data_IF_764267266067
#
_entry.id   IF_764267266067
#
_cell.length_a   1.000
_cell.length_b   1.000
_cell.length_c   1.000
_cell.angle_alpha   90.00
_cell.angle_beta   90.00
_cell.angle_gamma   90.00
#
_symmetry.space_group_name_H-M   'P 1'
#
loop_
_entity.id
_entity.type
_entity.pdbx_description
1 polymer ?
#
# COMPACT_ATOMS: atom_id res chain seq x y z
N UNK A 1 10.21 -13.37 -18.24
CA UNK A 1 9.27 -14.59 -17.60
C UNK A 1 9.51 -13.88 -15.85
N UNK A 2 8.85 -14.65 -15.00
CA UNK A 2 8.92 -13.76 -12.94
C UNK A 2 9.37 -15.20 -12.51
N UNK A 3 10.73 -14.90 -12.07
CA UNK A 3 11.15 -15.95 -11.06
C UNK A 3 11.05 -15.37 -9.51
N UNK A 4 10.77 -16.28 -8.87
CA UNK A 4 10.04 -16.54 -7.27
C UNK A 4 10.82 -17.05 -6.37
N UNK A 5 11.82 -16.35 -6.11
CA UNK A 5 12.99 -16.85 -4.93
C UNK A 5 12.31 -16.91 -3.17
N UNK A 6 12.02 -18.19 -2.87
CA UNK A 6 11.79 -18.16 -1.57
C UNK A 6 12.85 -18.49 -0.55
N UNK A 7 13.48 -17.27 0.15
CA UNK A 7 14.38 -17.95 1.15
C UNK A 7 14.10 -19.23 2.75
N UNK A 8 14.99 -19.68 3.09
CA UNK A 8 14.53 -20.35 4.18
C UNK A 8 13.93 -19.74 5.21
N UNK A 9 13.44 -18.56 5.22
CA UNK A 9 12.75 -18.02 5.87
C UNK A 9 11.33 -17.54 5.71
N UNK A 10 11.54 -18.05 4.92
CA UNK A 10 9.64 -18.14 3.86
C UNK A 10 9.71 -16.19 3.29
N UNK A 11 10.57 -15.70 2.97
CA UNK A 11 10.59 -14.43 2.30
C UNK A 11 10.75 -14.36 0.58
N UNK A 12 9.81 -13.65 -0.05
CA UNK A 12 10.21 -13.59 -1.47
C UNK A 12 10.99 -12.69 -2.28
N UNK A 13 11.17 -13.14 -2.86
CA UNK A 13 11.89 -11.76 -3.98
C UNK A 13 11.60 -11.89 -5.81
N UNK A 14 10.79 -11.43 -6.53
CA UNK A 14 10.36 -11.54 -7.57
C UNK A 14 11.42 -10.73 -8.04
N UNK A 15 12.28 -11.45 -9.45
CA UNK A 15 12.79 -10.57 -10.16
C UNK A 15 12.30 -10.97 -11.71
N UNK A 16 11.65 -9.91 -12.69
CA UNK A 16 11.32 -10.29 -13.74
C UNK A 16 12.85 -9.68 -14.94
N UNK A 17 12.88 -10.55 -15.48
CA UNK A 17 14.01 -10.60 -16.44
C UNK A 17 13.30 -11.34 -17.86
N UNK A 18 13.66 -10.32 -18.95
CA UNK A 18 13.86 -10.77 -20.20
C UNK A 18 14.28 -11.44 -20.93
N UNK A 19 15.60 -11.63 -20.51
CA UNK A 19 16.04 -13.05 -21.10
C UNK A 19 15.81 -14.37 -20.46
N UNK A 20 16.21 -15.20 -21.20
CA UNK A 20 15.91 -16.95 -20.94
C UNK A 20 16.92 -17.21 -19.74
N UNK A 21 17.16 -18.04 -18.76
CA UNK A 21 17.41 -18.10 -17.88
C UNK A 21 17.43 -19.63 -17.58
N UNK A 22 19.01 -20.44 -18.17
CA UNK A 22 18.93 -21.69 -18.20
C UNK A 22 19.75 -21.56 -17.06
N UNK A 23 19.53 -22.72 -16.16
CA UNK A 23 20.48 -23.11 -14.69
C UNK A 23 21.09 -24.59 -14.74
N UNK A 24 22.22 -24.80 -15.08
CA UNK A 24 22.77 -26.21 -15.21
C UNK A 24 22.75 -26.51 -13.76
N UNK A 25 22.22 -28.00 -13.70
CA UNK A 25 22.47 -28.65 -12.31
C UNK A 25 23.73 -28.37 -11.65
N UNK A 26 24.67 -28.97 -12.53
CA UNK A 26 26.30 -28.38 -11.97
C UNK A 26 26.56 -27.52 -11.72
N UNK A 27 26.17 -26.45 -12.25
CA UNK A 27 26.65 -24.41 -11.91
C UNK A 27 26.06 -24.29 -10.32
N UNK A 28 24.99 -25.14 -10.06
CA UNK A 28 24.33 -24.95 -8.51
C UNK A 28 25.38 -24.44 -6.92
N UNK A 29 26.25 -25.08 -7.72
CA UNK A 29 27.22 -25.59 -6.55
C UNK A 29 28.27 -24.49 -6.43
N UNK A 30 28.56 -23.80 -7.66
CA UNK A 30 29.68 -22.88 -8.09
C UNK A 30 29.29 -21.54 -8.06
N UNK A 31 28.21 -21.52 -8.23
CA UNK A 31 27.71 -20.22 -8.20
C UNK A 31 27.95 -19.15 -7.21
N UNK A 32 28.33 -18.04 -7.34
CA UNK A 32 28.68 -16.59 -6.23
C UNK A 32 27.14 -16.76 -5.49
N UNK A 33 26.62 -17.23 -4.41
CA UNK A 33 25.51 -16.35 -3.68
C UNK A 33 24.79 -15.40 -4.50
N UNK A 34 23.65 -15.23 -5.22
CA UNK A 34 23.12 -14.49 -5.72
C UNK A 34 22.87 -13.57 -4.55
N UNK A 35 23.22 -12.17 -4.54
CA UNK A 35 22.64 -11.20 -3.38
C UNK A 35 21.11 -11.05 -3.16
N UNK A 36 20.56 -12.08 -2.46
CA UNK A 36 19.12 -11.75 -1.67
C UNK A 36 18.88 -10.23 -1.36
N UNK A 37 18.53 -9.05 -2.24
CA UNK A 37 18.32 -7.98 -1.24
C UNK A 37 16.79 -8.08 -0.71
N UNK A 38 16.24 -8.39 -0.09
CA UNK A 38 15.14 -8.25 0.57
C UNK A 38 14.51 -6.69 0.20
N UNK A 39 12.81 -6.50 -0.02
CA UNK A 39 12.79 -5.62 -0.42
C UNK A 39 13.14 -4.23 1.13
N UNK A 40 13.06 -3.03 0.86
CA UNK A 40 13.50 -2.03 1.77
C UNK A 40 12.00 -1.81 2.22
N UNK A 41 11.81 -1.71 4.12
CA UNK A 41 10.77 -1.83 4.96
C UNK A 41 9.99 -0.22 4.00
N UNK A 42 8.65 -0.44 3.77
CA UNK A 42 7.79 1.03 3.50
C UNK A 42 7.44 1.62 4.57
N UNK A 43 8.30 2.96 4.55
CA UNK A 43 7.47 3.70 5.19
C UNK A 43 6.56 4.80 4.96
N UNK A 44 5.50 5.18 5.77
CA UNK A 44 4.34 5.67 5.80
C UNK A 44 4.73 7.08 6.57
N UNK A 45 4.07 8.35 6.08
CA UNK A 45 4.38 9.09 6.77
C UNK A 45 2.78 10.15 6.24
N UNK A 46 2.29 10.67 7.67
CA UNK A 46 1.24 11.90 7.20
C UNK A 46 2.40 13.12 6.93
N UNK A 47 1.25 13.70 5.49
CA UNK A 47 1.78 15.05 5.04
C UNK A 47 0.42 15.68 5.52
N UNK A 48 0.36 17.00 5.07
CA UNK A 48 -1.03 17.91 4.84
C UNK A 48 -2.48 16.88 5.25
N UNK A 49 -3.19 17.60 6.66
CA UNK A 49 -4.59 16.89 6.66
C UNK A 49 -5.37 18.18 7.01
N UNK A 50 -6.45 18.22 6.66
CA UNK A 50 -7.58 19.04 6.44
C UNK A 50 -8.62 18.28 6.63
N UNK A 51 -9.74 19.09 6.67
CA UNK A 51 -10.96 18.65 7.10
C UNK A 51 -11.86 17.81 5.75
N UNK A 52 -11.43 17.84 5.00
CA UNK A 52 -11.31 17.59 3.54
C UNK A 52 -10.35 16.75 2.59
N UNK A 53 -9.17 16.88 3.27
CA UNK A 53 -8.15 16.11 2.35
C UNK A 53 -7.11 15.87 3.39
N UNK A 54 -6.61 14.59 2.80
CA UNK A 54 -5.53 13.59 3.94
C UNK A 54 -4.62 13.03 2.48
N UNK A 55 -3.43 14.09 3.15
CA UNK A 55 -1.91 13.57 2.31
C UNK A 55 -1.00 12.57 3.07
N UNK A 56 -0.51 11.86 2.27
CA UNK A 56 0.18 10.79 2.75
C UNK A 56 1.48 10.75 1.72
N UNK A 57 2.98 10.12 2.46
CA UNK A 57 4.30 9.81 1.64
C UNK A 57 4.01 8.55 1.82
N UNK A 58 4.77 7.81 0.98
CA UNK A 58 5.45 6.47 1.11
C UNK A 58 7.04 6.19 1.00
N UNK A 59 7.37 6.22 1.24
CA UNK A 59 9.19 5.51 1.13
C UNK A 59 9.74 4.13 1.04
N UNK A 60 10.58 3.89 -0.05
CA UNK A 60 10.50 2.26 -0.11
C UNK A 60 11.83 2.27 -1.31
N UNK A 61 11.67 0.85 -1.63
CA UNK A 61 12.70 0.43 -2.73
C UNK A 61 12.37 1.54 -4.11
N UNK A 62 13.22 1.81 -4.86
CA UNK A 62 12.71 2.77 -6.43
C UNK A 62 11.90 1.25 -7.05
N UNK A 63 11.05 2.50 -8.49
CA UNK A 63 10.87 1.34 -9.57
C UNK A 63 9.66 0.65 -9.04
N UNK A 64 9.24 0.03 -7.86
CA UNK A 64 8.77 -1.22 -7.52
C UNK A 64 7.56 -0.59 -7.71
N UNK A 65 6.44 -1.92 -7.87
CA UNK A 65 4.97 -2.00 -7.81
C UNK A 65 4.29 -1.81 -6.47
N UNK A 66 3.81 -0.57 -5.93
CA UNK A 66 3.39 -0.69 -4.87
C UNK A 66 1.84 -0.46 -5.15
N UNK A 67 1.03 -0.86 -4.03
CA UNK A 67 -0.65 0.05 -3.69
C UNK A 67 -0.27 0.61 -2.60
N UNK A 68 -1.39 1.47 -2.34
CA UNK A 68 -1.38 1.93 -1.24
C UNK A 68 -3.25 2.42 -1.39
N UNK A 69 -3.90 2.56 -0.30
CA UNK A 69 -5.14 2.86 0.16
C UNK A 69 -5.95 3.91 0.99
N UNK A 70 -6.56 5.04 1.63
CA UNK A 70 -7.13 5.47 2.82
C UNK A 70 -8.32 4.53 2.86
N UNK A 71 -8.96 4.05 4.35
CA UNK A 71 -9.80 3.20 4.46
C UNK A 71 -10.47 4.08 5.63
N UNK A 72 -11.77 4.52 5.92
CA UNK A 72 -12.57 5.19 6.98
C UNK A 72 -12.71 3.58 8.19
N UNK A 73 -12.10 4.40 9.22
CA UNK A 73 -11.63 3.29 10.33
C UNK A 73 -12.93 2.33 10.64
N UNK A 74 -14.56 2.81 10.67
CA UNK A 74 -15.16 2.04 10.29
C UNK A 74 -15.39 0.65 9.24
N UNK A 75 -15.12 1.34 8.29
CA UNK A 75 -15.21 0.11 7.13
C UNK A 75 -13.70 -0.96 7.66
N UNK A 76 -12.73 -0.63 8.25
CA UNK A 76 -11.60 -1.59 8.80
C UNK A 76 -12.46 -2.42 9.73
N UNK A 77 -13.12 -1.62 10.64
CA UNK A 77 -13.70 -2.14 12.16
C UNK A 77 -14.92 -3.26 11.51
N UNK A 78 -15.38 -3.14 10.22
CA UNK A 78 -16.19 -3.91 9.80
C UNK A 78 -15.81 -5.33 9.23
N UNK A 79 -14.26 -4.65 8.15
CA UNK A 79 -13.48 -6.03 7.60
C UNK A 79 -12.89 -6.78 8.94
N UNK A 80 -12.07 -6.33 9.82
CA UNK A 80 -11.84 -7.12 11.32
C UNK A 80 -13.26 -7.75 11.83
N UNK A 81 -13.93 -7.67 11.78
CA UNK A 81 -15.54 -7.95 12.21
C UNK A 81 -15.71 -9.44 11.69
N UNK A 82 -15.56 -9.23 10.30
CA UNK A 82 -15.83 -10.70 9.49
C UNK A 82 -15.61 -12.25 9.99
N UNK A 83 -14.50 -11.84 11.34
CA UNK A 83 -13.91 -13.14 11.50
C UNK A 83 -12.58 -13.98 10.51
N UNK A 84 -12.53 -13.84 9.69
CA UNK A 84 -11.80 -14.25 8.52
C UNK A 84 -10.10 -13.75 8.54
N UNK A 85 -10.17 -13.00 9.41
CA UNK A 85 -8.66 -12.02 9.57
C UNK A 85 -8.27 -11.79 10.76
N UNK A 86 -8.49 -11.97 11.71
CA UNK A 86 -8.59 -11.74 13.66
C UNK A 86 -7.18 -12.06 13.70
N UNK A 87 -6.58 -12.98 13.15
CA UNK A 87 -5.08 -13.51 13.38
C UNK A 87 -3.94 -13.10 12.76
N UNK A 88 -4.32 -11.97 11.40
CA UNK A 88 -3.32 -11.82 10.83
C UNK A 88 -4.00 -10.12 9.71
N UNK A 89 -3.91 -9.07 10.79
CA UNK A 89 -3.89 -7.92 9.99
C UNK A 89 -3.24 -7.55 9.00
N UNK A 90 -2.08 -7.96 8.62
CA UNK A 90 -1.28 -8.07 7.46
C UNK A 90 -2.14 -8.76 6.45
N UNK A 91 -2.55 -9.86 6.73
CA UNK A 91 -3.34 -10.44 5.48
C UNK A 91 -4.56 -9.70 5.34
N UNK A 92 -5.07 -9.27 6.28
CA UNK A 92 -6.09 -7.88 6.08
C UNK A 92 -5.47 -6.71 4.93
N UNK A 93 -4.81 -6.41 5.20
CA UNK A 93 -4.43 -4.85 4.34
C UNK A 93 -3.81 -5.44 3.04
N UNK A 94 -3.75 -6.92 3.09
CA UNK A 94 -2.93 -7.09 1.64
C UNK A 94 -4.24 -7.38 0.88
N UNK A 95 -5.28 -8.37 1.19
CA UNK A 95 -6.81 -8.24 0.40
C UNK A 95 -7.45 -7.05 0.46
N UNK A 96 -7.40 -6.52 1.33
CA UNK A 96 -8.05 -5.19 1.17
C UNK A 96 -7.30 -4.17 0.03
N UNK A 97 -6.00 -4.17 0.04
CA UNK A 97 -5.66 -3.36 -1.14
C UNK A 97 -5.50 -4.16 -2.47
N UNK A 98 -5.48 -5.50 -2.43
CA UNK A 98 -5.84 -6.15 -3.74
C UNK A 98 -7.09 -6.09 -4.38
N UNK A 99 -7.71 -6.11 -3.56
CA UNK A 99 -9.20 -5.78 -4.22
C UNK A 99 -9.98 -4.15 -4.41
N UNK A 100 -9.13 -3.05 -3.97
CA UNK A 100 -9.98 -1.83 -4.18
C UNK A 100 -9.18 -0.90 -4.57
N UNK A 101 -7.58 -0.88 -4.30
CA UNK A 101 -6.76 -0.11 -4.90
C UNK A 101 -5.85 -0.80 -6.13
N UNK A 102 -5.73 0.37 -7.02
CA UNK A 102 -4.65 0.41 -8.25
C UNK A 102 -3.46 0.13 -8.01
N UNK A 103 -2.46 -0.54 -8.69
CA UNK A 103 -0.94 -0.66 -8.76
C UNK A 103 -0.79 0.05 -9.27
N UNK A 104 0.58 0.97 -8.59
CA UNK A 104 1.28 2.28 -8.99
C UNK A 104 2.64 1.94 -8.95
N UNK A 105 3.53 2.53 -9.48
CA UNK A 105 5.00 2.66 -9.43
C UNK A 105 5.59 3.74 -8.24
N UNK A 106 6.52 3.15 -7.51
CA UNK A 106 7.10 4.21 -7.45
C UNK A 106 8.28 4.73 -7.67
N UNK A 107 8.43 6.50 -7.73
CA UNK A 107 9.81 7.04 -8.76
C UNK A 107 10.67 6.25 -8.60
N UNK A 108 12.23 6.88 -9.01
CA UNK A 108 13.55 6.41 -8.90
C UNK A 108 14.36 6.42 -7.73
N UNK A 109 13.46 6.90 -6.84
CA UNK A 109 13.68 7.26 -5.59
C UNK A 109 13.42 6.61 -4.48
N UNK A 110 12.10 5.50 -4.69
CA UNK A 110 11.59 4.53 -3.73
C UNK A 110 10.31 5.85 -3.42
N UNK A 111 9.88 7.13 -4.08
CA UNK A 111 8.93 7.57 -3.21
C UNK A 111 7.58 7.54 -3.86
N UNK A 112 6.47 8.01 -2.95
CA UNK A 112 5.23 8.12 -3.60
C UNK A 112 4.67 8.64 -2.56
N UNK A 113 3.54 9.81 -3.36
CA UNK A 113 2.71 10.75 -2.51
C UNK A 113 0.95 10.99 -3.19
N UNK A 114 0.33 10.78 -2.22
CA UNK A 114 -0.80 10.83 -3.09
C UNK A 114 -1.91 12.14 -1.82
N UNK A 115 -2.88 12.02 -2.29
CA UNK A 115 -3.65 13.47 -1.39
C UNK A 115 -4.95 13.14 -1.87
N UNK A 116 -5.98 12.78 -0.97
CA UNK A 116 -7.18 12.34 -1.06
C UNK A 116 -7.97 13.20 -0.89
N UNK A 117 -8.85 13.41 -1.64
CA UNK A 117 -10.27 14.60 -1.11
C UNK A 117 -12.04 14.65 -1.14
N UNK A 118 -12.24 15.48 -0.82
CA UNK A 118 -13.98 14.92 -0.58
C UNK A 118 -14.47 15.32 -2.38
N UNK A 119 -13.57 15.58 -3.27
CA UNK A 119 -14.68 15.57 -5.01
C UNK A 119 -13.66 14.38 -5.46
N UNK A 120 -12.44 13.82 -4.73
CA UNK A 120 -12.06 12.56 -5.78
C UNK A 120 -11.97 11.70 -4.82
N UNK A 121 -13.11 10.53 -5.59
CA UNK A 121 -12.77 8.89 -5.21
C UNK A 121 -11.19 8.33 -6.13
N UNK A 122 -10.15 8.45 -5.43
CA UNK A 122 -8.85 7.41 -6.28
C UNK A 122 -9.42 6.18 -6.01
N UNK A 123 -9.18 5.44 -6.67
CA UNK A 123 -8.94 3.85 -6.49
C UNK A 123 -9.96 3.56 -5.61
N UNK A 124 -11.95 3.65 -5.86
CA UNK A 124 -12.76 3.37 -5.02
C UNK A 124 -12.72 3.68 -3.67
N UNK A 125 -11.83 4.69 -3.41
CA UNK A 125 -11.94 5.24 -2.13
C UNK A 125 -13.17 6.16 -1.90
N UNK A 126 -13.96 6.07 -0.58
CA UNK A 126 -15.09 7.59 -0.32
C UNK A 126 -14.16 8.36 -0.35
N UNK A 127 -14.83 10.04 -0.65
CA UNK A 127 -14.58 11.51 -0.46
C UNK A 127 -14.10 11.24 1.31
N UNK A 128 -13.22 12.09 1.26
CA UNK A 128 -12.85 12.89 2.63
C UNK A 128 -13.46 13.67 2.94
N UNK A 129 -14.03 12.92 4.04
CA UNK A 129 -15.48 13.72 5.31
C UNK A 129 -14.76 14.40 6.65
N UNK A 130 -15.26 15.27 6.71
CA UNK A 130 -14.32 15.71 8.04
C UNK A 130 -14.56 15.30 9.70
N UNK A 131 -14.23 15.25 10.73
CA UNK A 131 -14.20 14.77 11.51
C UNK A 131 -14.63 12.96 11.74
N UNK A 132 -13.64 12.93 11.14
CA UNK A 132 -13.65 11.04 10.82
C UNK A 132 -12.57 10.49 10.84
N UNK A 133 -12.06 9.18 11.09
CA UNK A 133 -11.08 8.62 11.33
C UNK A 133 -11.16 7.61 10.24
N UNK A 134 -9.70 7.37 9.86
CA UNK A 134 -9.01 6.53 8.96
C UNK A 134 -7.95 5.62 8.87
N UNK A 135 -7.38 5.14 8.20
CA UNK A 135 -6.22 4.36 8.23
C UNK A 135 -5.29 4.25 6.89
N UNK A 136 -4.40 4.84 6.87
CA UNK A 136 -3.54 4.70 5.53
C UNK A 136 -2.82 3.03 5.44
N UNK A 137 -3.46 2.31 3.86
CA UNK A 137 -2.84 1.07 3.95
C UNK A 137 -1.35 1.35 2.99
N UNK A 138 0.11 0.53 3.17
CA UNK A 138 0.25 0.41 1.77
C UNK A 138 0.94 -0.98 1.81
N UNK A 139 1.77 -1.84 0.70
CA UNK A 139 2.19 -2.65 0.79
C UNK A 139 2.82 -2.81 -1.41
N UNK A 140 4.02 -3.46 -0.94
CA UNK A 140 4.20 -3.83 -2.43
C UNK A 140 3.33 -5.02 -2.74
N UNK A 141 3.82 -5.08 -4.39
CA UNK A 141 2.41 -6.31 -4.75
C UNK A 141 3.28 -6.41 -6.09
N UNK A 142 2.84 -7.74 -6.51
CA UNK A 142 3.30 -7.44 -7.76
C UNK A 142 2.34 -8.80 -8.68
N UNK A 143 1.78 -8.45 -9.94
CA UNK A 143 0.30 -8.36 -9.94
C UNK A 143 -0.47 -7.84 -9.21
N UNK A 144 -1.07 -9.50 -8.70
CA UNK A 144 -2.12 -9.24 -7.63
C UNK A 144 -1.82 -9.75 -6.10
N UNK A 145 -0.88 -10.07 -5.77
CA UNK A 145 -0.24 -10.86 -4.64
C UNK A 145 0.71 -9.57 -4.17
N UNK A 146 0.70 -9.21 -2.89
CA UNK A 146 1.29 -8.91 -1.78
C UNK A 146 2.68 -9.53 -1.25
N UNK A 147 3.71 -8.53 -2.00
CA UNK A 147 5.15 -9.29 -1.69
C UNK A 147 5.86 -8.31 -1.05
N UNK A 148 6.92 -8.50 -0.16
CA UNK A 148 7.60 -7.63 0.62
C UNK A 148 7.31 -7.19 2.45
N UNK A 149 7.31 -6.37 2.77
CA UNK A 149 7.12 -6.45 4.41
C UNK A 149 6.19 -4.96 4.25
N UNK A 150 4.93 -5.31 5.00
CA UNK A 150 3.41 -4.32 4.56
C UNK A 150 3.66 -3.95 6.76
N UNK A 151 3.90 -2.70 6.65
CA UNK A 151 3.50 -1.62 7.55
C UNK A 151 2.55 -1.47 8.33
N UNK A 152 2.01 -1.28 9.60
CA UNK A 152 1.11 -2.05 10.17
C UNK A 152 0.35 0.35 9.77
N UNK A 153 -1.22 -0.10 9.15
CA UNK A 153 -2.13 0.45 9.30
C UNK A 153 -1.47 1.95 9.82
N UNK A 154 -1.34 3.22 9.26
CA UNK A 154 -1.11 4.12 9.82
C UNK A 154 -2.66 5.11 10.26
N UNK A 155 -2.97 5.55 11.36
CA UNK A 155 -4.13 5.68 11.91
C UNK A 155 -3.96 7.85 11.14
N UNK A 156 -5.00 8.17 11.26
CA UNK A 156 -5.80 9.61 10.76
C UNK A 156 -6.74 10.13 11.31
N UNK A 157 -6.83 11.40 11.61
CA UNK A 157 -8.35 11.80 11.93
C UNK A 157 -8.01 13.20 11.37
N UNK A 158 -9.23 13.17 10.36
CA UNK A 158 -9.45 14.53 9.94
C UNK A 158 -10.36 15.46 10.96
N UNK A 159 -10.38 16.93 11.01
CA UNK A 159 -10.84 17.61 12.17
C UNK A 159 -11.96 17.93 11.36
N UNK A 160 -13.00 18.55 11.97
CA UNK A 160 -14.32 19.48 11.58
C UNK A 160 -14.18 20.52 10.98
N UNK A 161 -15.06 20.93 9.77
CA UNK A 161 -14.55 22.13 9.07
C UNK A 161 -14.91 23.84 9.72
N UNK A 162 -13.72 24.41 9.39
CA UNK A 162 -13.23 25.94 10.13
C UNK A 162 -14.16 26.59 9.01
N UNK A 163 -15.02 27.05 9.16
CA UNK A 163 -15.52 28.55 8.86
C UNK A 163 -17.15 28.28 8.63
N UNK A 164 -17.93 29.37 8.71
CA UNK A 164 -19.24 30.09 8.66
C UNK A 164 -19.88 28.97 7.19
N UNK A 165 -21.01 27.85 7.73
CA UNK A 165 -21.33 27.46 6.51
C UNK A 165 -21.73 28.26 5.27
N UNK A 166 -21.85 27.84 4.12
CA UNK A 166 -21.98 28.72 3.06
C UNK A 166 -23.78 28.98 2.82
N UNK A 167 -24.28 29.98 2.86
CA UNK A 167 -25.52 30.34 2.80
C UNK A 167 -26.19 29.71 1.39
N UNK A 168 -27.42 28.95 1.31
CA UNK A 168 -27.76 28.43 0.84
C UNK A 168 -29.42 29.45 0.28
N UNK A 169 -28.98 30.40 -0.45
CA UNK A 169 -29.64 31.25 -1.36
C UNK A 169 -30.67 30.07 -2.35
N UNK A 170 -32.46 29.92 -1.94
CA UNK A 170 -32.81 29.94 -2.83
C UNK A 170 -33.44 30.19 -3.69
N UNK A 171 -33.52 30.64 -4.65
CA UNK A 171 -33.74 31.86 -5.74
C UNK A 171 -34.89 31.14 -6.24
#
# INVERSE_FOLDING_TARGET
FTVTLTDSEGNTCLRQTHNSVSIERATLKSMEPIAFEKDKALTVTLGEIAANSVTWNIEGNPSTDLRTLLVTKAMWDHFIAQEYYLDNPQKLTSEILAAYSATIPTDDNGRYEETATQARAVNSMQPVQEDNDYLVLAAYFSGTQSVGVIPAPVPVHTPAATGPAPEVNVT
#
